data_IF_343341450302
#
_entry.id   IF_343341450302
#
_cell.length_a   1.000
_cell.length_b   1.000
_cell.length_c   1.000
_cell.angle_alpha   90.00
_cell.angle_beta   90.00
_cell.angle_gamma   90.00
#
_symmetry.space_group_name_H-M   'P 1'
#
loop_
_entity.id
_entity.type
_entity.pdbx_description
1 polymer ?
#
# COMPACT_ATOMS: atom_id res chain seq x y z
N UNK A 1 17.48 -19.45 -3.38
CA UNK A 1 17.09 -20.12 -2.27
C UNK A 1 16.68 -18.72 -1.00
N UNK A 2 18.01 -18.15 -1.05
CA UNK A 2 18.28 -16.75 0.37
C UNK A 2 17.18 -15.86 0.36
N UNK A 3 16.58 -15.03 -1.19
CA UNK A 3 15.72 -14.26 -1.59
C UNK A 3 14.26 -14.90 -0.94
N UNK A 4 14.02 -16.45 -1.40
CA UNK A 4 12.94 -16.91 -1.12
C UNK A 4 12.84 -16.81 0.35
N UNK A 5 13.86 -17.10 1.33
CA UNK A 5 13.41 -17.08 2.62
C UNK A 5 13.72 -15.58 2.98
N UNK A 6 14.04 -14.91 2.34
CA UNK A 6 13.99 -13.75 3.06
C UNK A 6 12.91 -13.27 2.86
N UNK A 7 11.73 -13.37 1.88
CA UNK A 7 10.32 -12.98 1.16
C UNK A 7 9.43 -13.62 1.98
N UNK A 8 9.88 -14.94 2.75
CA UNK A 8 9.22 -15.22 3.61
C UNK A 8 9.01 -15.08 4.80
N UNK A 9 10.59 -14.98 5.13
CA UNK A 9 10.66 -13.94 6.61
C UNK A 9 9.81 -12.54 6.82
N UNK A 10 9.58 -12.17 5.30
CA UNK A 10 9.33 -10.72 5.48
C UNK A 10 7.39 -10.84 5.59
N UNK A 11 7.12 -12.16 4.95
CA UNK A 11 5.45 -11.92 4.49
C UNK A 11 4.71 -12.85 5.38
N UNK A 12 5.46 -13.92 6.31
CA UNK A 12 4.29 -14.48 7.12
C UNK A 12 4.34 -13.96 8.21
N UNK A 13 5.04 -13.23 8.95
CA UNK A 13 5.25 -12.48 10.21
C UNK A 13 3.75 -11.29 10.00
N UNK A 14 3.35 -10.71 8.59
CA UNK A 14 2.45 -9.98 8.25
C UNK A 14 0.71 -10.84 8.13
N UNK A 15 1.45 -12.11 7.73
CA UNK A 15 -0.24 -13.29 7.82
C UNK A 15 -0.42 -13.98 8.94
N UNK A 16 0.78 -14.23 9.65
CA UNK A 16 0.03 -14.56 11.29
C UNK A 16 -0.33 -13.45 12.33
N UNK A 17 -0.08 -12.28 11.46
CA UNK A 17 -0.16 -11.39 12.53
C UNK A 17 -2.05 -10.79 12.25
N UNK A 18 -2.72 -11.05 11.43
CA UNK A 18 -3.96 -11.53 10.61
C UNK A 18 -4.46 -12.96 11.35
N UNK A 19 -3.59 -13.93 11.32
CA UNK A 19 -4.31 -14.93 12.39
C UNK A 19 -4.37 -15.03 13.82
N UNK A 20 -3.65 -14.19 14.55
CA UNK A 20 -3.48 -13.72 15.66
C UNK A 20 -5.11 -13.28 16.08
N UNK A 21 -5.41 -11.52 14.69
CA UNK A 21 -6.57 -11.13 15.11
C UNK A 21 -7.94 -11.85 15.07
N UNK A 22 -7.80 -13.41 13.69
CA UNK A 22 -8.82 -13.96 13.61
C UNK A 22 -8.77 -14.81 15.18
N UNK A 23 -7.72 -15.10 15.67
CA UNK A 23 -7.92 -15.73 16.96
C UNK A 23 -8.59 -15.02 18.19
N UNK A 24 -7.85 -14.19 18.39
CA UNK A 24 -8.61 -13.09 19.75
C UNK A 24 -9.78 -12.41 19.15
N UNK A 25 -10.92 -12.78 18.09
CA UNK A 25 -12.07 -12.71 17.65
C UNK A 25 -12.60 -14.24 18.41
N UNK A 26 -12.17 -15.00 17.81
CA UNK A 26 -12.86 -16.90 18.12
C UNK A 26 -12.26 -16.86 19.40
N UNK A 27 -11.27 -16.17 20.42
CA UNK A 27 -11.09 -16.36 22.29
C UNK A 27 -12.20 -15.69 23.12
N UNK A 28 -13.29 -14.47 22.22
CA UNK A 28 -13.64 -13.04 22.34
C UNK A 28 -12.66 -12.74 23.62
N UNK A 29 -11.38 -11.95 22.90
CA UNK A 29 -11.05 -11.10 23.46
C UNK A 29 -11.31 -9.43 22.61
N UNK A 30 -11.27 -9.80 21.28
CA UNK A 30 -11.46 -9.02 20.10
C UNK A 30 -13.10 -9.14 19.49
N UNK A 31 -13.86 -8.33 20.35
CA UNK A 31 -15.25 -8.45 19.60
C UNK A 31 -15.38 -6.89 18.47
N UNK A 32 -16.33 -7.01 17.60
CA UNK A 32 -16.64 -6.47 16.31
C UNK A 32 -16.06 -4.76 16.71
N UNK A 33 -16.71 -4.51 17.97
CA UNK A 33 -17.30 -3.51 17.93
C UNK A 33 -15.09 -2.53 18.79
N UNK A 34 -14.53 -3.49 19.27
CA UNK A 34 -13.47 -3.26 19.49
C UNK A 34 -12.56 -3.17 18.62
N UNK A 35 -12.58 -4.51 17.26
CA UNK A 35 -11.80 -4.35 16.23
C UNK A 35 -12.27 -2.42 15.15
N UNK A 36 -13.42 -2.36 14.94
CA UNK A 36 -13.58 -1.27 14.79
C UNK A 36 -13.17 -0.28 14.86
N UNK A 37 -13.27 0.16 16.72
CA UNK A 37 -12.55 1.07 17.27
C UNK A 37 -11.15 1.16 17.19
N UNK A 38 -10.43 -0.04 17.02
CA UNK A 38 -8.71 0.06 17.14
C UNK A 38 -8.46 0.61 15.08
N UNK A 39 -9.45 -0.14 14.33
CA UNK A 39 -9.46 0.51 13.31
C UNK A 39 -9.16 1.95 12.62
N UNK A 40 -10.45 2.55 13.51
CA UNK A 40 -10.66 4.17 13.61
C UNK A 40 -9.24 4.55 14.14
N UNK A 41 -8.92 3.83 15.14
CA UNK A 41 -7.50 4.33 15.86
C UNK A 41 -6.60 4.60 14.95
N UNK A 42 -6.30 3.38 14.77
CA UNK A 42 -4.95 3.29 13.30
C UNK A 42 -5.08 4.58 12.10
N UNK A 43 -6.68 4.31 11.60
CA UNK A 43 -6.57 5.44 10.20
C UNK A 43 -6.48 6.93 11.18
N UNK A 44 -6.35 7.42 12.28
CA UNK A 44 -6.72 8.76 12.99
C UNK A 44 -5.04 8.67 13.21
N UNK A 45 -4.40 7.96 13.90
CA UNK A 45 -3.01 8.70 14.46
C UNK A 45 -1.67 7.88 13.98
N UNK A 46 -1.67 6.01 14.24
CA UNK A 46 -0.63 5.54 13.33
C UNK A 46 -0.25 5.51 12.08
N UNK A 47 -1.53 5.89 11.54
CA UNK A 47 -1.20 5.50 9.88
C UNK A 47 -0.55 6.98 9.86
N UNK A 48 -1.21 8.22 9.92
CA UNK A 48 -0.54 9.32 9.63
C UNK A 48 0.83 9.82 9.71
N UNK A 49 1.16 9.07 11.49
CA UNK A 49 2.24 9.09 11.56
C UNK A 49 3.47 8.38 11.14
N UNK A 50 2.98 7.29 10.72
CA UNK A 50 3.81 6.31 9.63
C UNK A 50 4.63 6.85 8.39
N UNK A 51 3.27 7.44 8.08
CA UNK A 51 3.41 8.46 6.37
C UNK A 51 4.37 9.83 6.77
N UNK A 52 3.91 10.76 7.80
CA UNK A 52 4.93 11.43 8.12
C UNK A 52 6.36 10.77 8.24
N UNK A 53 6.57 10.82 9.23
CA UNK A 53 7.91 9.63 9.04
C UNK A 53 8.62 9.25 7.94
N UNK A 54 8.11 8.29 7.41
CA UNK A 54 8.40 8.19 5.67
C UNK A 54 8.56 9.06 5.22
N UNK A 55 8.20 10.11 4.87
CA UNK A 55 8.10 11.50 4.05
C UNK A 55 9.59 12.51 4.82
N UNK A 56 9.33 12.65 6.06
CA UNK A 56 9.91 13.72 6.70
C UNK A 56 11.26 13.07 6.86
N UNK A 57 11.65 11.79 6.49
CA UNK A 57 13.09 11.43 6.54
C UNK A 57 13.63 11.46 5.59
N UNK A 58 13.36 11.49 4.38
CA UNK A 58 13.64 11.90 2.79
C UNK A 58 14.70 12.52 2.71
N UNK A 59 15.94 12.30 2.56
CA UNK A 59 16.96 13.89 2.63
C UNK A 59 17.20 13.93 0.54
N UNK A 60 16.17 14.69 0.01
CA UNK A 60 16.00 15.64 -0.95
C UNK A 60 17.50 15.59 -1.65
N UNK A 61 18.04 16.15 -1.04
CA UNK A 61 19.60 16.86 -1.69
C UNK A 61 20.89 15.65 -1.85
N UNK A 62 20.79 14.22 -1.67
CA UNK A 62 22.09 13.74 -1.73
C UNK A 62 21.72 12.83 -3.03
N UNK A 63 20.71 12.14 -3.59
CA UNK A 63 20.13 11.69 -4.45
C UNK A 63 18.97 11.96 -5.29
N UNK A 64 19.17 12.87 -5.91
CA UNK A 64 17.62 13.65 -6.87
C UNK A 64 17.95 13.53 -8.17
N UNK A 65 16.99 11.74 -8.02
CA UNK A 65 16.96 11.54 -9.88
C UNK A 65 15.22 11.68 -10.20
N UNK A 66 14.85 12.93 -10.90
CA UNK A 66 13.75 13.14 -11.55
C UNK A 66 12.98 12.24 -12.49
N UNK A 67 14.30 11.65 -12.84
CA UNK A 67 13.68 10.93 -14.00
C UNK A 67 13.17 9.55 -13.58
N UNK A 68 13.39 9.06 -12.28
CA UNK A 68 13.33 7.97 -11.58
C UNK A 68 11.68 7.84 -10.88
N UNK A 69 11.71 9.48 -10.29
CA UNK A 69 10.56 9.88 -9.58
C UNK A 69 9.20 9.78 -10.44
N UNK A 70 9.35 10.96 -11.65
CA UNK A 70 8.74 10.98 -12.34
C UNK A 70 8.12 9.89 -13.44
N UNK A 71 9.42 8.36 -13.61
CA UNK A 71 8.64 6.91 -13.60
C UNK A 71 8.13 6.75 -12.85
N UNK A 72 8.32 6.31 -11.62
CA UNK A 72 6.81 5.93 -10.87
C UNK A 72 6.21 6.42 -10.42
N UNK A 73 6.01 7.90 -10.59
CA UNK A 73 4.37 9.30 -10.48
C UNK A 73 3.77 8.34 -11.78
N UNK A 74 4.38 8.18 -13.07
CA UNK A 74 3.94 7.90 -13.98
C UNK A 74 3.19 6.44 -14.11
N UNK A 75 3.82 5.57 -13.79
CA UNK A 75 3.56 4.18 -13.79
C UNK A 75 2.72 3.87 -12.46
N UNK A 76 2.43 4.39 -11.92
CA UNK A 76 0.98 4.36 -10.55
C UNK A 76 0.13 5.21 -10.91
N UNK A 77 0.10 6.36 -11.52
CA UNK A 77 -0.78 6.87 -12.56
C UNK A 77 -1.27 5.77 -13.62
N UNK A 78 -0.90 5.31 -14.61
CA UNK A 78 -1.54 4.45 -15.69
C UNK A 78 -1.96 3.17 -14.85
N UNK A 79 -1.57 2.27 -13.57
CA UNK A 79 -1.71 1.51 -12.88
C UNK A 79 -3.13 2.16 -12.58
N UNK A 80 -3.30 3.35 -11.52
CA UNK A 80 -4.62 3.41 -11.46
C UNK A 80 -5.62 3.89 -12.44
N UNK A 81 -5.24 4.04 -13.43
CA UNK A 81 -6.17 4.09 -14.51
C UNK A 81 -6.64 2.58 -15.14
N UNK A 82 -5.87 2.12 -15.42
CA UNK A 82 -5.95 0.47 -15.73
C UNK A 82 -6.92 -0.24 -14.78
N UNK A 83 -6.66 -0.21 -13.58
CA UNK A 83 -7.37 -0.91 -12.41
C UNK A 83 -8.91 0.29 -12.22
N UNK A 84 -9.07 1.15 -12.61
CA UNK A 84 -9.90 2.22 -12.66
C UNK A 84 -11.30 1.36 -13.78
N UNK A 85 -10.45 0.96 -15.02
CA UNK A 85 -10.83 0.85 -16.32
C UNK A 85 -11.85 -0.80 -16.06
N UNK A 86 -10.45 -1.32 -15.62
CA UNK A 86 -11.04 -2.92 -15.29
C UNK A 86 -12.39 -3.40 -14.36
N UNK A 87 -12.28 -2.25 -13.12
CA UNK A 87 -13.31 -2.12 -11.91
C UNK A 87 -14.55 -2.10 -12.88
N UNK A 88 -14.89 -1.32 -13.76
CA UNK A 88 -16.04 -1.17 -14.85
C UNK A 88 -16.56 -2.31 -15.06
N UNK A 89 -15.85 -3.47 -15.13
CA UNK A 89 -16.72 -4.88 -15.73
C UNK A 89 -17.23 -5.28 -14.54
N UNK A 90 -17.30 -4.61 -13.26
CA UNK A 90 -18.13 -5.23 -11.69
C UNK A 90 -19.05 -4.76 -12.10
N UNK A 91 -20.14 -5.40 -11.52
CA UNK A 91 -21.71 -4.88 -11.95
C UNK A 91 -21.78 -3.99 -10.40
N UNK A 92 -21.32 -4.88 -9.36
CA UNK A 92 -21.91 -4.14 -8.15
C UNK A 92 -20.92 -2.99 -7.79
N UNK A 93 -20.83 -1.48 -7.67
CA UNK A 93 -20.55 -0.52 -7.55
C UNK A 93 -19.89 -0.65 -6.24
N UNK A 94 -20.16 -1.04 -5.20
CA UNK A 94 -19.83 -1.08 -3.26
C UNK A 94 -18.49 -1.08 -3.52
N UNK A 95 -18.35 -2.10 -4.27
CA UNK A 95 -16.49 -3.23 -4.27
C UNK A 95 -15.78 -2.67 -5.05
N UNK A 96 -16.36 -1.09 -6.23
CA UNK A 96 -14.83 -0.71 -7.19
C UNK A 96 -14.28 0.14 -6.82
N UNK A 97 -14.29 0.66 -5.43
CA UNK A 97 -13.25 1.44 -4.81
C UNK A 97 -12.27 0.51 -4.03
N UNK A 98 -12.63 -0.33 -3.47
CA UNK A 98 -12.18 -1.35 -2.89
C UNK A 98 -11.04 -1.92 -3.98
N UNK A 99 -11.50 -2.43 -5.06
CA UNK A 99 -10.78 -3.11 -6.08
C UNK A 99 -9.77 -2.32 -6.51
N UNK A 100 -9.99 -0.68 -6.71
CA UNK A 100 -9.14 -0.31 -7.53
C UNK A 100 -7.94 0.04 -6.53
N UNK A 101 -7.99 0.51 -5.22
CA UNK A 101 -6.93 0.81 -4.37
C UNK A 101 -5.82 -0.67 -4.08
N UNK A 102 -7.03 -1.42 -4.10
CA UNK A 102 -6.57 -2.89 -3.48
C UNK A 102 -5.53 -3.08 -4.82
N UNK A 103 -5.57 -2.94 -5.83
CA UNK A 103 -4.78 -3.14 -7.11
C UNK A 103 -3.76 -2.53 -7.46
N UNK A 104 -3.48 -1.21 -6.95
CA UNK A 104 -2.44 -0.99 -7.34
C UNK A 104 -1.62 -0.19 -6.10
N UNK A 105 -1.99 -0.62 -5.14
CA UNK A 105 -1.00 0.24 -3.71
C UNK A 105 -0.14 -1.37 -3.66
N UNK A 106 0.94 -0.62 -3.26
CA UNK A 106 1.61 -1.45 -2.85
C UNK A 106 2.51 -1.19 -1.04
N UNK A 107 2.53 -2.16 -0.28
CA UNK A 107 3.63 -2.10 0.96
C UNK A 107 5.15 -1.56 0.49
N UNK A 108 5.22 -0.38 -0.48
CA UNK A 108 5.82 -0.28 -1.04
C UNK A 108 7.37 0.17 -0.05
N UNK A 109 6.92 1.15 0.87
CA UNK A 109 7.72 1.37 2.18
C UNK A 109 8.19 0.68 3.20
N UNK A 110 7.46 -0.48 3.94
CA UNK A 110 7.83 -1.48 4.71
C UNK A 110 8.63 -2.30 3.72
N UNK A 111 7.95 -3.16 2.75
CA UNK A 111 8.63 -4.24 2.81
C UNK A 111 9.55 -4.09 1.13
N UNK A 112 9.47 -2.68 0.23
CA UNK A 112 10.56 -2.34 -0.48
C UNK A 112 11.84 -1.78 0.07
N UNK A 113 11.89 -0.89 1.55
CA UNK A 113 13.08 -1.03 2.17
C UNK A 113 13.77 -1.94 2.40
N UNK A 114 12.96 -2.98 2.85
CA UNK A 114 13.69 -4.47 3.53
C UNK A 114 14.17 -4.94 2.57
N UNK A 115 13.39 -4.98 1.48
CA UNK A 115 13.62 -5.70 -0.19
C UNK A 115 14.82 -5.07 -0.72
N UNK A 116 15.12 -4.02 -0.81
CA UNK A 116 16.47 -2.84 -1.34
C UNK A 116 17.58 -3.15 -0.55
N UNK A 117 17.32 -3.10 1.00
CA UNK A 117 18.37 -2.98 2.12
C UNK A 117 18.79 -4.71 1.91
N UNK A 118 17.94 -5.77 1.76
CA UNK A 118 18.68 -7.21 1.73
C UNK A 118 19.93 -7.53 0.71
N UNK A 119 19.53 -7.30 -0.28
CA UNK A 119 20.14 -7.46 -1.82
C UNK A 119 21.06 -6.16 -1.51
N UNK A 120 21.20 -4.76 -1.22
CA UNK A 120 22.35 -4.19 -1.11
C UNK A 120 23.19 -3.46 -0.42
N UNK A 121 22.60 -3.87 0.94
CA UNK A 121 23.03 -3.42 2.26
C UNK A 121 22.35 -1.95 2.63
N UNK A 122 21.75 -1.37 2.13
CA UNK A 122 21.48 0.43 1.82
C UNK A 122 20.19 0.32 1.35
N UNK A 123 19.05 1.55 1.73
CA UNK A 123 18.13 1.67 1.23
C UNK A 123 17.84 2.23 -0.27
N UNK A 124 18.67 2.35 -0.59
CA UNK A 124 19.78 2.69 -2.27
C UNK A 124 17.97 3.48 -2.85
N UNK A 125 17.30 3.11 -4.12
CA UNK A 125 16.50 4.07 -4.55
C UNK A 125 15.39 4.01 -4.07
N UNK A 126 15.10 3.13 -2.72
CA UNK A 126 13.41 3.56 -1.71
C UNK A 126 13.13 4.26 -1.50
N UNK A 127 13.80 5.35 -0.98
CA UNK A 127 13.20 7.22 -0.69
C UNK A 127 12.71 7.63 -2.06
N UNK A 128 12.99 7.73 -2.61
CA UNK A 128 12.51 8.34 -4.26
C UNK A 128 11.72 7.31 -4.50
N UNK A 129 11.49 5.95 -5.02
CA UNK A 129 10.49 5.54 -5.28
C UNK A 129 8.74 5.71 -4.18
N UNK A 130 9.10 5.70 -2.86
CA UNK A 130 7.95 6.01 -1.88
C UNK A 130 8.03 7.71 -2.79
N UNK A 131 8.71 8.57 -2.35
CA UNK A 131 8.35 9.91 -2.78
C UNK A 131 7.27 10.17 -4.40
N UNK A 132 7.97 9.26 -5.66
CA UNK A 132 7.30 9.12 -6.41
C UNK A 132 5.42 8.35 -6.88
N UNK A 133 5.91 7.80 -5.72
CA UNK A 133 4.40 6.68 -5.57
C UNK A 133 3.18 7.20 -4.09
N UNK A 134 3.93 6.67 -3.20
CA UNK A 134 2.74 6.70 -2.40
C UNK A 134 2.16 8.17 -1.88
N UNK A 135 2.74 9.36 -1.95
CA UNK A 135 1.50 10.30 -2.28
C UNK A 135 0.07 10.16 -3.18
N UNK A 136 0.61 9.77 -4.21
CA UNK A 136 -0.36 9.78 -5.28
C UNK A 136 -0.98 8.76 -4.97
N UNK A 137 -0.85 7.24 -3.96
CA UNK A 137 -1.59 6.12 -3.69
C UNK A 137 -2.50 6.60 -2.81
N UNK A 138 -1.95 6.85 -2.00
CA UNK A 138 -3.11 7.92 -0.88
C UNK A 138 -4.42 8.74 -1.07
N UNK A 139 -3.50 9.73 -1.91
CA UNK A 139 -4.44 10.59 -2.57
C UNK A 139 -5.90 10.35 -3.42
N UNK A 140 -5.27 9.28 -4.34
CA UNK A 140 -6.42 8.27 -5.41
C UNK A 140 -7.18 7.90 -4.43
N UNK A 141 -6.81 7.08 -3.03
CA UNK A 141 -7.69 6.05 -2.68
C UNK A 141 -8.75 6.81 -1.91
N UNK A 142 -8.50 8.19 -1.60
CA UNK A 142 -9.80 8.81 -0.97
C UNK A 142 -10.49 8.86 -2.24
N UNK A 143 -9.86 9.39 -3.24
CA UNK A 143 -10.62 9.34 -4.22
C UNK A 143 -11.66 8.67 -4.78
N UNK A 144 -10.81 7.45 -5.17
CA UNK A 144 -11.78 6.11 -5.38
C UNK A 144 -12.40 5.86 -4.19
N UNK A 145 -12.43 5.98 -3.18
CA UNK A 145 -12.95 5.60 -1.80
C UNK A 145 -14.37 6.42 -1.79
N UNK A 146 -14.31 7.78 -1.74
CA UNK A 146 -15.37 8.60 -1.61
C UNK A 146 -16.16 8.61 -2.98
N UNK A 147 -15.54 8.11 -4.05
CA UNK A 147 -16.50 8.04 -5.74
C UNK A 147 -17.40 7.27 -5.86
N UNK A 148 -16.96 6.15 -4.84
CA UNK A 148 -17.16 4.57 -5.22
C UNK A 148 -18.56 4.32 -3.86
N UNK A 149 -18.21 4.79 -2.81
CA UNK A 149 -18.65 5.07 -1.40
C UNK A 149 -20.19 4.33 -1.84
N UNK A 150 -20.68 3.39 -0.92
CA UNK A 150 -21.97 2.77 -0.60
C UNK A 150 -22.95 4.11 -0.57
N UNK A 151 -24.27 3.69 -1.34
CA UNK A 151 -25.33 4.25 -1.36
C UNK A 151 -25.09 5.64 -2.05
N UNK A 152 -24.12 6.14 -2.77
CA UNK A 152 -23.50 7.45 -3.42
C UNK A 152 -24.03 6.80 -5.09
N UNK A 153 -25.02 7.65 -5.18
CA UNK A 153 -25.51 7.20 -6.97
C UNK A 153 -25.35 7.86 -8.09
N UNK A 154 -24.91 9.49 -7.65
CA UNK A 154 -25.07 10.64 -8.45
C UNK A 154 -23.22 11.57 -8.22
N UNK A 155 -22.95 11.75 -9.65
CA UNK A 155 -22.05 12.18 -10.20
C UNK A 155 -22.36 13.78 -10.05
N UNK A 156 -22.06 14.62 -8.86
CA UNK A 156 -22.38 15.89 -8.99
C UNK A 156 -21.23 16.57 -8.41
N UNK A 157 -21.66 18.11 -8.75
CA UNK A 157 -20.58 19.45 -7.91
C UNK A 157 -20.68 19.13 -6.42
N UNK A 158 -21.67 18.85 -5.75
CA UNK A 158 -21.92 18.17 -3.91
C UNK A 158 -20.94 17.04 -3.81
N UNK A 159 -21.10 16.00 -4.54
CA UNK A 159 -19.78 15.21 -4.45
C UNK A 159 -18.29 15.47 -4.90
N UNK A 160 -18.19 16.06 -5.43
CA UNK A 160 -16.66 16.95 -5.49
C UNK A 160 -16.45 17.68 -5.18
N UNK A 161 -17.07 18.42 -4.43
CA UNK A 161 -16.73 19.58 -2.80
C UNK A 161 -16.54 18.53 -2.18
N UNK A 162 -17.69 17.31 -1.79
CA UNK A 162 -17.59 16.80 -0.11
C UNK A 162 -15.83 15.87 -0.45
N UNK A 163 -15.39 15.28 -1.94
CA UNK A 163 -14.20 14.37 -2.00
C UNK A 163 -12.97 15.29 -1.66
N UNK A 164 -13.29 16.87 -2.34
CA UNK A 164 -12.08 17.74 -2.06
C UNK A 164 -11.92 17.78 -0.46
N UNK A 165 -12.85 18.54 0.01
CA UNK A 165 -12.94 18.81 1.60
C UNK A 165 -12.87 17.26 2.54
N UNK A 166 -13.05 16.06 1.59
CA UNK A 166 -12.46 14.76 2.35
C UNK A 166 -11.20 14.37 2.29
N UNK A 167 -10.54 14.99 1.14
CA UNK A 167 -9.11 15.07 0.92
C UNK A 167 -8.50 16.06 2.01
N UNK A 168 -9.01 17.10 1.81
CA UNK A 168 -8.16 17.99 2.89
C UNK A 168 -7.91 17.86 4.26
N UNK A 169 -9.51 17.00 4.63
CA UNK A 169 -9.23 16.69 6.31
C UNK A 169 -9.16 15.34 6.42
N UNK A 170 -8.40 14.57 5.54
CA UNK A 170 -8.17 13.52 5.56
C UNK A 170 -6.43 13.08 6.35
N UNK A 171 -6.88 12.68 7.97
CA UNK A 171 -5.69 12.59 8.77
C UNK A 171 -4.42 12.04 8.00
N UNK A 172 -4.45 11.19 7.27
CA UNK A 172 -3.30 10.72 5.70
C UNK A 172 -2.54 11.48 5.22
N UNK A 173 -3.43 12.21 4.61
CA UNK A 173 -3.19 13.36 3.65
C UNK A 173 -2.30 14.33 4.43
N UNK A 174 -2.61 14.85 5.67
CA UNK A 174 -2.33 15.73 6.74
C UNK A 174 -0.92 15.63 6.84
N UNK A 175 -0.76 13.95 7.17
CA UNK A 175 0.67 13.29 7.69
C UNK A 175 1.57 13.50 6.60
N UNK A 176 1.20 13.55 5.34
CA UNK A 176 1.91 12.92 3.99
C UNK A 176 2.23 14.23 3.92
N UNK A 177 1.52 15.74 3.92
CA UNK A 177 1.78 17.09 3.70
C UNK A 177 2.62 17.67 4.57
N UNK A 178 2.46 17.22 5.87
CA UNK A 178 3.03 17.82 6.81
C UNK A 178 4.55 16.73 6.46
N UNK A 179 4.77 15.50 6.20
CA UNK A 179 6.09 14.65 6.38
C UNK A 179 6.94 15.65 5.15
N UNK A 180 6.30 15.86 3.65
CA UNK A 180 7.14 16.85 2.98
C UNK A 180 7.33 18.55 3.33
N UNK A 181 6.51 18.47 4.34
CA UNK A 181 6.99 20.35 4.15
C UNK A 181 8.13 19.36 5.49
N UNK A 182 8.07 19.26 6.17
CA UNK A 182 9.50 18.74 7.08
C UNK A 182 10.37 18.61 6.62
N UNK A 183 10.72 17.64 5.83
CA UNK A 183 12.17 17.60 4.62
C UNK A 183 12.39 18.38 4.25
N UNK A 184 11.10 19.00 3.00
CA UNK A 184 11.45 20.56 1.94
C UNK A 184 12.36 21.81 2.99
N UNK A 185 11.93 21.71 4.47
CA UNK A 185 12.49 22.95 5.08
C UNK A 185 13.58 22.45 5.99
N UNK A 186 13.96 21.35 5.92
CA UNK A 186 14.88 20.26 6.13
C UNK A 186 14.98 20.59 7.65
N UNK A 187 13.84 20.30 8.90
CA UNK A 187 13.99 20.30 10.23
C UNK A 187 14.26 19.48 10.84
N UNK A 188 15.31 19.55 11.73
CA UNK A 188 16.12 19.09 12.72
C UNK A 188 14.94 17.85 13.46
N UNK A 189 15.25 16.39 13.22
CA UNK A 189 14.37 15.73 14.16
C UNK A 189 15.20 15.47 15.29
N UNK A 190 14.83 15.74 16.76
CA UNK A 190 15.04 15.78 17.54
C UNK A 190 15.51 14.03 17.89
N UNK A 191 16.16 13.41 18.37
CA UNK A 191 16.59 11.95 18.69
C UNK A 191 14.70 11.11 19.59
N UNK A 192 14.64 12.34 20.53
CA UNK A 192 13.44 11.74 21.07
C UNK A 192 12.40 11.82 20.50
N UNK A 193 12.22 12.73 19.92
CA UNK A 193 10.65 12.77 18.85
C UNK A 193 10.71 11.89 17.65
N UNK A 194 12.37 11.95 16.88
CA UNK A 194 12.14 10.54 15.95
C UNK A 194 11.53 9.51 16.77
N UNK A 195 12.16 9.06 17.70
CA UNK A 195 12.16 7.54 18.90
C UNK A 195 10.38 7.59 18.66
N UNK A 196 9.87 8.22 19.39
CA UNK A 196 8.32 8.54 20.09
C UNK A 196 7.43 8.17 18.28
N UNK A 197 7.49 9.05 17.36
CA UNK A 197 6.82 9.34 16.17
C UNK A 197 7.48 7.81 15.59
N UNK A 198 9.09 6.78 15.56
CA UNK A 198 8.39 6.19 15.15
C UNK A 198 7.98 5.24 15.88
N UNK A 199 7.95 4.72 17.02
CA UNK A 199 7.06 4.10 17.52
C UNK A 199 5.73 3.89 17.61
N UNK A 200 5.12 5.26 17.78
CA UNK A 200 3.74 5.48 17.16
C UNK A 200 3.54 4.78 15.69
N UNK A 201 4.56 5.09 14.87
CA UNK A 201 4.31 4.61 13.29
C UNK A 201 4.25 3.32 13.05
N UNK A 202 4.75 2.54 13.90
CA UNK A 202 5.32 0.99 13.67
C UNK A 202 4.25 0.27 13.87
N UNK A 203 3.19 0.90 14.94
CA UNK A 203 1.44 0.30 15.47
C UNK A 203 1.19 0.39 14.44
N UNK A 204 1.11 0.73 13.70
CA UNK A 204 -0.24 1.07 12.71
C UNK A 204 -0.28 -0.46 11.65
N UNK A 205 0.80 -0.54 11.11
CA UNK A 205 0.54 -2.41 10.44
C UNK A 205 0.04 -3.75 11.37
N UNK A 206 0.70 -3.49 12.63
CA UNK A 206 0.62 -4.94 13.34
C UNK A 206 -1.47 -4.49 14.23
N UNK A 207 -1.79 -3.44 14.34
CA UNK A 207 -2.94 -3.45 14.57
C UNK A 207 -3.83 -2.86 13.74
N UNK A 208 -3.47 -2.83 12.12
CA UNK A 208 -4.34 -2.97 11.48
C UNK A 208 -4.75 -4.51 10.98
N UNK A 209 -3.35 -5.33 10.77
CA UNK A 209 -3.43 -6.28 10.51
C UNK A 209 -4.53 -7.33 11.41
N UNK A 210 -4.14 -7.23 12.74
CA UNK A 210 -5.09 -7.48 14.06
C UNK A 210 -6.55 -7.43 13.78
N UNK A 211 -6.89 -5.80 13.36
CA UNK A 211 -8.40 -5.66 13.29
C UNK A 211 -8.96 -6.09 11.93
N UNK A 212 -8.07 -5.83 10.80
CA UNK A 212 -8.64 -6.89 9.72
C UNK A 212 -8.62 -8.14 9.89
N UNK A 213 -7.73 -9.17 10.99
CA UNK A 213 -8.16 -10.67 11.05
C UNK A 213 -9.24 -10.62 11.75
N UNK A 214 -9.76 -9.61 12.89
CA UNK A 214 -10.61 -10.30 13.63
C UNK A 214 -12.08 -9.83 12.90
N UNK A 215 -12.04 -8.82 11.89
CA UNK A 215 -13.22 -8.74 11.20
C UNK A 215 -13.28 -9.56 10.19
N UNK A 216 -12.36 -10.23 9.54
CA UNK A 216 -12.65 -11.33 8.42
C UNK A 216 -13.94 -12.14 8.22
N UNK A 217 -14.37 -12.46 7.32
CA UNK A 217 -15.16 -13.38 7.07
C UNK A 217 -14.99 -14.47 5.78
N UNK A 218 -14.49 -15.28 6.20
CA UNK A 218 -14.61 -15.97 5.20
C UNK A 218 -15.75 -16.36 4.09
N UNK A 219 -16.98 -16.67 4.77
CA UNK A 219 -18.20 -16.76 3.39
C UNK A 219 -18.11 -15.74 2.39
N UNK A 220 -17.90 -13.92 3.14
CA UNK A 220 -17.95 -12.96 2.21
C UNK A 220 -16.90 -12.78 1.40
N UNK A 221 -15.52 -13.49 1.94
CA UNK A 221 -14.60 -13.29 0.86
C UNK A 221 -14.72 -14.46 -0.32
N UNK A 222 -14.68 -15.24 -0.09
CA UNK A 222 -15.01 -16.30 -1.15
C UNK A 222 -16.80 -15.31 -2.15
N UNK A 223 -17.50 -15.15 -1.91
CA UNK A 223 -18.57 -14.62 -2.59
C UNK A 223 -17.48 -13.14 -3.49
N UNK A 224 -16.58 -13.00 -3.10
CA UNK A 224 -15.76 -11.31 -3.74
C UNK A 224 -14.37 -12.12 -4.44
N UNK A 225 -14.54 -13.62 -4.62
CA UNK A 225 -13.38 -14.24 -4.88
C UNK A 225 -12.62 -14.08 -6.20
N UNK A 226 -14.10 -14.01 -7.32
CA UNK A 226 -13.44 -13.31 -8.59
C UNK A 226 -12.95 -11.86 -9.00
N UNK A 227 -13.10 -11.34 -8.91
CA UNK A 227 -12.63 -9.43 -8.58
C UNK A 227 -11.59 -10.22 -7.53
N UNK A 228 -11.15 -10.68 -6.39
CA UNK A 228 -10.14 -10.92 -5.74
C UNK A 228 -8.91 -11.35 -6.49
N UNK A 229 -8.87 -12.20 -7.11
CA UNK A 229 -8.25 -12.95 -7.95
C UNK A 229 -7.85 -11.86 -9.20
N UNK A 230 -8.96 -11.36 -9.73
CA UNK A 230 -8.14 -10.19 -10.82
C UNK A 230 -7.18 -9.32 -10.24
N UNK A 231 -7.69 -8.88 -8.60
CA UNK A 231 -6.62 -8.01 -8.45
C UNK A 231 -5.29 -8.43 -7.89
N UNK A 232 -5.32 -9.51 -7.71
CA UNK A 232 -4.43 -10.09 -6.93
C UNK A 232 -3.15 -10.17 -8.39
N UNK A 233 -3.88 -10.83 -9.66
CA UNK A 233 -3.08 -11.00 -10.62
C UNK A 233 -2.79 -9.84 -11.21
N UNK A 234 -3.16 -8.58 -11.24
CA UNK A 234 -2.82 -7.51 -11.89
C UNK A 234 -1.78 -6.93 -11.17
N UNK A 235 -1.76 -7.32 -9.63
CA UNK A 235 -1.13 -6.58 -8.66
C UNK A 235 0.16 -7.53 -8.90
N UNK A 236 0.47 -8.43 -8.90
CA UNK A 236 1.51 -9.39 -8.36
C UNK A 236 2.40 -9.91 -9.86
N UNK A 237 1.54 -9.70 -11.17
CA UNK A 237 2.15 -10.12 -12.24
C UNK A 237 1.70 -9.10 -13.51
N UNK A 238 0.25 -8.77 -13.14
CA UNK A 238 0.04 -8.15 -14.50
C UNK A 238 0.92 -6.93 -14.86
N UNK A 239 1.08 -5.52 -13.46
CA UNK A 239 1.52 -4.48 -13.67
C UNK A 239 3.27 -4.99 -13.86
N UNK A 240 3.95 -5.89 -13.20
CA UNK A 240 5.47 -6.50 -13.52
C UNK A 240 5.62 -6.38 -14.58
N UNK A 241 4.62 -7.28 -15.48
CA UNK A 241 4.95 -7.64 -17.02
C UNK A 241 5.11 -6.45 -18.07
N UNK A 242 4.59 -5.88 -17.50
CA UNK A 242 4.26 -4.78 -18.86
C UNK A 242 4.97 -3.47 -18.08
N UNK A 243 5.48 -3.37 -16.95
CA UNK A 243 5.88 -1.72 -16.68
C UNK A 243 7.67 -2.23 -16.39
N UNK A 244 8.02 -3.67 -16.00
CA UNK A 244 9.87 -3.55 -15.72
C UNK A 244 10.13 -4.12 -17.01
N UNK A 245 9.54 -4.24 -18.39
CA UNK A 245 10.27 -4.20 -19.70
C UNK A 245 10.29 -2.40 -20.16
N UNK A 246 9.15 -2.34 -19.98
CA UNK A 246 9.63 -0.34 -20.04
C UNK A 246 10.32 0.21 -19.23
N UNK A 247 10.66 -0.29 -17.89
CA UNK A 247 11.81 -0.08 -17.30
C UNK A 247 13.20 -0.07 -17.75
N UNK A 248 13.17 -1.11 -18.10
CA UNK A 248 14.63 -1.86 -18.84
C UNK A 248 14.55 -1.10 -20.22
N UNK A 249 13.68 -0.66 -20.92
CA UNK A 249 13.95 -0.17 -22.30
C UNK A 249 14.49 1.29 -21.91
N UNK A 250 14.00 1.73 -20.91
CA UNK A 250 14.32 3.56 -20.25
C UNK A 250 15.76 3.26 -19.76
N UNK A 251 16.34 2.77 -19.67
CA UNK A 251 17.36 2.14 -19.08
C UNK A 251 17.78 2.38 -17.33
N UNK A 252 16.65 2.34 -16.70
CA UNK A 252 16.51 1.74 -15.35
C UNK A 252 17.07 0.46 -15.50
N UNK A 253 18.49 0.31 -14.58
CA UNK A 253 18.85 -0.85 -13.90
C UNK A 253 19.62 -0.75 -12.47
N UNK A 254 20.05 -1.89 -12.17
CA UNK A 254 20.72 -2.32 -10.39
C UNK A 254 19.49 -2.11 -9.44
N UNK A 255 19.28 -1.53 -8.85
CA UNK A 255 18.95 -0.73 -7.60
C UNK A 255 17.65 -0.14 -8.03
N UNK A 256 17.77 0.96 -9.31
CA UNK A 256 16.38 1.82 -9.75
C UNK A 256 15.32 0.70 -10.23
N UNK A 257 15.62 -0.39 -10.85
CA UNK A 257 14.69 -1.52 -11.39
C UNK A 257 14.52 -2.62 -10.72
N UNK A 258 15.13 -2.78 -9.03
CA UNK A 258 14.50 -3.46 -8.16
C UNK A 258 13.33 -2.54 -7.23
N UNK A 259 13.89 -1.39 -7.02
CA UNK A 259 12.71 -0.39 -6.57
C UNK A 259 11.27 -0.26 -6.96
N UNK A 260 11.50 -0.35 -8.35
CA UNK A 260 10.34 -0.31 -9.91
C UNK A 260 9.68 -1.91 -9.25
N UNK A 261 10.42 -2.81 -9.30
CA UNK A 261 9.85 -4.60 -9.22
C UNK A 261 9.02 -4.45 -7.63
N UNK A 262 9.54 -3.97 -7.10
CA UNK A 262 8.58 -4.03 -5.46
C UNK A 262 7.84 -2.72 -5.64
N UNK A 263 7.71 -1.85 -6.07
CA UNK A 263 7.15 -0.94 -5.91
C UNK A 263 5.39 -1.35 -6.52
N UNK A 264 5.82 -2.20 -8.24
CA UNK A 264 4.78 -2.93 -8.32
C UNK A 264 3.71 -4.15 -8.05
N UNK A 265 5.10 -4.92 -7.96
CA UNK A 265 4.81 -6.36 -7.60
C UNK A 265 4.58 -6.88 -5.41
N UNK A 266 5.06 -6.03 -5.06
CA UNK A 266 4.91 -5.96 -3.62
C UNK A 266 3.92 -6.41 -3.21
N UNK A 267 3.40 -6.81 -1.63
CA UNK A 267 2.10 -7.16 -1.33
C UNK A 267 1.00 -5.97 -1.39
N UNK A 268 -0.17 -5.86 -1.39
CA UNK A 268 -1.03 -4.58 -1.17
C UNK A 268 -1.08 -4.70 0.30
N UNK A 269 -1.30 -3.18 0.64
CA UNK A 269 -1.09 -2.50 2.18
C UNK A 269 -1.75 -2.36 2.77
N UNK A 270 -1.58 -2.75 4.29
CA UNK A 270 -2.53 -2.51 5.18
C UNK A 270 -3.67 -1.48 5.30
N UNK A 271 -3.52 -0.33 4.70
CA UNK A 271 -3.95 0.73 4.74
C UNK A 271 -5.21 0.62 3.81
N UNK A 272 -5.37 -0.25 2.85
CA UNK A 272 -5.75 0.36 1.67
C UNK A 272 -7.69 -0.71 2.85
N UNK A 273 -7.57 -2.05 3.63
CA UNK A 273 -8.59 -1.92 4.64
C UNK A 273 -9.29 -1.29 5.16
N UNK A 274 -7.88 -0.61 6.36
CA UNK A 274 -7.84 0.65 7.14
C UNK A 274 -8.43 1.80 6.54
N UNK A 275 -8.39 2.58 5.30
CA UNK A 275 -9.31 3.38 4.89
C UNK A 275 -10.39 2.89 4.46
N UNK A 276 -10.55 1.73 3.38
CA UNK A 276 -11.95 1.27 3.45
C UNK A 276 -13.11 0.88 4.40
N UNK A 277 -12.51 0.77 5.14
CA UNK A 277 -13.81 0.75 6.81
C UNK A 277 -13.32 1.59 7.08
N UNK A 278 -13.05 2.90 7.08
CA UNK A 278 -13.36 4.22 7.95
C UNK A 278 -13.41 4.94 6.71
N UNK A 279 -13.67 4.85 5.52
CA UNK A 279 -14.66 5.33 4.25
C UNK A 279 -16.29 4.97 4.18
N UNK A 280 -16.30 3.95 5.08
CA UNK A 280 -17.57 3.26 4.83
C UNK A 280 -17.86 1.80 3.38
N UNK A 281 -16.84 1.23 3.59
CA UNK A 281 -16.54 0.25 2.81
C UNK A 281 -16.79 -0.98 3.64
N UNK A 282 -17.03 -2.14 2.91
CA UNK A 282 -17.22 -3.78 3.86
C UNK A 282 -15.34 -3.67 4.26
N UNK A 283 -14.85 -4.00 3.34
CA UNK A 283 -13.63 -4.08 3.37
C UNK A 283 -13.10 -5.74 3.29
N UNK A 284 -13.80 -6.23 2.65
CA UNK A 284 -14.22 -7.38 2.47
C UNK A 284 -12.89 -7.62 1.46
N UNK A 285 -13.14 -6.74 -0.09
CA UNK A 285 -12.27 -7.43 -1.05
C UNK A 285 -10.95 -6.60 -0.83
N UNK A 286 -10.69 -5.88 -0.11
CA UNK A 286 -9.47 -5.16 0.38
C UNK A 286 -8.71 -6.25 1.57
N UNK A 287 -9.33 -6.96 2.27
CA UNK A 287 -8.71 -7.75 2.99
C UNK A 287 -8.44 -9.15 2.42
N UNK A 288 -9.37 -9.50 1.17
CA UNK A 288 -9.05 -10.51 0.68
C UNK A 288 -7.75 -11.02 -0.46
N UNK A 289 -7.95 -9.16 -0.99
CA UNK A 289 -6.56 -9.09 -1.95
C UNK A 289 -5.29 -8.93 -0.97
N UNK A 290 -5.14 -8.17 0.34
CA UNK A 290 -4.02 -8.34 0.90
C UNK A 290 -3.49 -9.61 1.69
N UNK A 291 -4.73 -10.40 2.27
CA UNK A 291 -4.32 -11.73 2.43
C UNK A 291 -3.72 -12.72 1.10
N UNK A 292 -4.11 -12.38 0.34
CA UNK A 292 -3.36 -13.62 -0.83
C UNK A 292 -2.50 -12.95 -1.38
N UNK A 293 -2.55 -11.44 -1.54
CA UNK A 293 -0.58 -10.65 -2.37
C UNK A 293 0.16 -11.07 -1.16
N UNK A 294 -0.38 -11.00 0.25
CA UNK A 294 1.00 -11.66 1.27
C UNK A 294 1.41 -12.82 1.23
N UNK A 295 0.72 -13.50 1.12
CA UNK A 295 1.07 -15.44 0.60
C UNK A 295 1.70 -15.05 -0.18
N UNK A 296 1.06 -14.93 -1.74
CA UNK A 296 2.10 -14.72 -3.31
C UNK A 296 3.08 -14.09 -3.32
N UNK A 297 2.99 -12.82 -2.76
CA UNK A 297 4.53 -12.13 -3.17
C UNK A 297 5.75 -12.84 -2.97
N UNK A 298 5.72 -13.53 -1.76
CA UNK A 298 7.30 -13.83 -1.78
C UNK A 298 7.46 -14.96 -2.55
N UNK A 299 6.60 -15.19 -3.23
CA UNK A 299 6.66 -16.50 -4.19
C UNK A 299 6.98 -15.65 -5.68
N UNK A 300 6.16 -15.23 -5.88
CA UNK A 300 6.28 -14.13 -7.17
C UNK A 300 7.02 -12.81 -7.30
N UNK A 301 7.93 -12.08 -5.95
CA UNK A 301 9.19 -11.35 -6.39
C UNK A 301 10.32 -12.20 -6.12
N UNK A 302 10.15 -13.20 -6.45
CA UNK A 302 11.39 -13.99 -5.71
C UNK A 302 11.19 -14.60 -7.58
N UNK A 303 10.43 -14.67 -7.99
CA UNK A 303 10.37 -15.63 -9.52
C UNK A 303 10.61 -14.03 -10.29
N UNK A 304 10.51 -12.66 -10.27
CA UNK A 304 10.88 -11.55 -10.89
C UNK A 304 11.88 -11.43 -10.49
N UNK A 305 12.69 -11.10 -9.81
CA UNK A 305 14.06 -10.81 -9.56
C UNK A 305 15.08 -12.22 -9.84
N UNK A 306 14.60 -13.50 -10.21
CA UNK A 306 15.12 -14.30 -11.06
C UNK A 306 14.83 -14.04 -12.54
N UNK A 307 13.78 -13.20 -13.07
CA UNK A 307 14.13 -12.94 -14.13
C UNK A 307 15.03 -12.01 -14.62
N UNK A 308 14.67 -10.84 -13.39
CA UNK A 308 15.26 -10.11 -13.98
C UNK A 308 16.85 -9.89 -14.40
N UNK A 309 17.53 -10.61 -12.87
CA UNK A 309 18.79 -11.08 -12.97
C UNK A 309 19.24 -11.62 -14.06
N UNK A 310 18.47 -13.12 -14.60
CA UNK A 310 18.59 -13.71 -15.75
C UNK A 310 19.05 -12.91 -16.82
N UNK A 311 17.91 -11.69 -17.07
CA UNK A 311 18.21 -10.91 -18.03
C UNK A 311 19.21 -9.88 -18.10
N UNK A 312 20.52 -10.22 -17.21
CA UNK A 312 21.50 -9.27 -16.67
C UNK A 312 20.95 -7.68 -16.42
N UNK A 313 19.81 -7.35 -16.20
CA UNK A 313 19.16 -6.17 -15.87
C UNK A 313 19.78 -6.07 -14.75
N UNK A 314 19.88 -6.68 -13.67
CA UNK A 314 20.32 -6.76 -12.18
C UNK A 314 21.47 -7.26 -11.48
#
# INVERSE_FOLDING_TARGET
MENLIFSLNATIPIFLMMLLGMLFRKLGWMDEVFAAKMNKFVFLVPLPVLLFEQLATVDFSEVWDIKFILFCFVVTAISITISTLISLLWKDRSIKGEFIQATYRSSAALLGIAFIQNIYGTAGMAPLMIVGSVPLYNIMAVVVLSVFKPGNNSFDKVLVKKTLKGIATNPIIIGIVAGFVWSALKLPMPTILHKVVSNVGATATPMGLMSMGATFELRKATSKMKPTIVAVFMKLVGFCAVFLPVAAVLGFRNEELIAILVMLGSATTVSCFVMARNMGHEGTLSSGVIMMTTLLSAFTLTMWLDVVRSSRLV
#
